data_IF_659201132509
#
_entry.id   IF_659201132509
#
_cell.length_a   1.000
_cell.length_b   1.000
_cell.length_c   1.000
_cell.angle_alpha   90.00
_cell.angle_beta   90.00
_cell.angle_gamma   90.00
#
_symmetry.space_group_name_H-M   'P 1'
#
loop_
_entity.id
_entity.type
_entity.pdbx_description
1 polymer ?
#
# COMPACT_ATOMS: atom_id res chain seq x y z
N UNK A 1 8.45 -25.06 10.15
CA UNK A 1 8.24 -24.14 10.99
C UNK A 1 7.14 -23.37 10.28
N UNK A 2 5.43 -23.70 10.36
CA UNK A 2 4.22 -23.33 9.41
C UNK A 2 4.59 -21.88 10.15
N UNK A 3 4.84 -20.48 9.11
CA UNK A 3 5.16 -19.04 9.22
C UNK A 3 3.88 -18.35 8.88
N UNK A 4 2.73 -18.84 9.68
CA UNK A 4 1.49 -18.47 9.41
C UNK A 4 1.68 -17.06 10.69
N UNK A 5 2.01 -15.78 10.26
CA UNK A 5 2.06 -14.77 11.18
C UNK A 5 0.54 -14.38 11.44
N UNK A 6 0.47 -14.39 13.26
CA UNK A 6 -0.78 -14.46 13.34
C UNK A 6 -2.08 -13.19 13.15
N UNK A 7 -2.92 -13.32 12.69
CA UNK A 7 -3.85 -12.62 11.77
C UNK A 7 -4.42 -11.44 12.86
N UNK A 8 -4.29 -10.33 12.73
CA UNK A 8 -4.73 -9.50 14.06
C UNK A 8 -6.08 -9.56 14.03
N UNK A 9 -6.77 -9.46 15.17
CA UNK A 9 -8.15 -9.50 15.83
C UNK A 9 -8.68 -8.65 14.47
N UNK A 10 -9.88 -8.99 13.92
CA UNK A 10 -10.30 -8.36 12.75
C UNK A 10 -11.03 -6.20 13.69
N UNK A 11 -11.36 -6.69 14.81
CA UNK A 11 -11.94 -5.43 15.46
C UNK A 11 -10.83 -4.23 15.68
N UNK A 12 -9.09 -4.96 15.54
CA UNK A 12 -8.67 -3.87 15.85
C UNK A 12 -7.76 -3.58 14.49
N UNK A 13 -8.11 -3.78 13.21
CA UNK A 13 -7.61 -3.52 12.36
C UNK A 13 -8.55 -1.81 11.40
N UNK A 14 -7.63 -1.03 11.19
CA UNK A 14 -7.90 0.21 10.49
C UNK A 14 -8.90 -0.10 9.42
N UNK A 15 -9.89 0.47 8.48
CA UNK A 15 -10.50 0.26 6.94
C UNK A 15 -9.41 0.27 5.96
N UNK A 16 -8.59 0.90 6.30
CA UNK A 16 -7.76 1.13 5.26
C UNK A 16 -6.11 1.09 6.04
N UNK A 17 -5.77 -0.23 5.02
CA UNK A 17 -4.24 -0.14 5.71
C UNK A 17 -3.18 0.29 5.01
N UNK A 18 -2.15 0.60 4.62
CA UNK A 18 -1.12 0.43 3.46
C UNK A 18 0.45 0.52 3.94
N UNK A 19 1.01 -0.88 3.79
CA UNK A 19 2.20 -0.50 4.52
C UNK A 19 3.07 -0.75 3.15
N UNK A 20 4.20 -0.13 2.73
CA UNK A 20 5.14 -0.37 1.73
C UNK A 20 6.48 0.04 2.50
N UNK A 21 7.68 -1.09 1.96
CA UNK A 21 8.89 -0.75 2.03
C UNK A 21 10.10 -0.44 1.19
N UNK A 22 10.14 0.78 1.04
CA UNK A 22 10.77 1.73 -0.04
C UNK A 22 11.76 1.74 -0.26
N UNK A 23 13.13 1.28 0.93
CA UNK A 23 14.39 0.89 0.95
C UNK A 23 14.18 -0.46 0.69
N UNK A 24 13.49 -1.36 0.70
CA UNK A 24 13.68 -2.52 0.27
C UNK A 24 13.04 -3.11 -0.92
N UNK A 25 12.47 -2.59 -1.36
CA UNK A 25 11.75 -1.98 -2.55
C UNK A 25 13.02 -1.90 -3.55
N UNK A 26 13.77 -0.79 -3.54
CA UNK A 26 14.84 -0.30 -4.12
C UNK A 26 15.66 -1.35 -4.97
N UNK A 27 16.16 -1.92 -3.47
CA UNK A 27 17.17 -2.86 -3.40
C UNK A 27 16.74 -4.17 -4.09
N UNK A 28 15.38 -4.17 -4.67
CA UNK A 28 14.80 -5.77 -4.57
C UNK A 28 15.31 -5.86 -6.23
N UNK A 29 15.42 -6.77 -6.23
CA UNK A 29 16.35 -7.46 -7.38
C UNK A 29 15.08 -7.23 -8.93
N UNK A 30 13.43 -7.17 -8.60
CA UNK A 30 12.74 -7.51 -9.47
C UNK A 30 12.20 -5.62 -9.91
N UNK A 31 11.91 -5.41 -8.70
CA UNK A 31 11.17 -4.33 -8.54
C UNK A 31 12.38 -2.74 -8.63
N UNK A 32 13.14 -2.65 -7.91
CA UNK A 32 14.38 -1.92 -7.91
C UNK A 32 14.52 -1.07 -9.12
N UNK A 33 14.79 -1.52 -10.72
CA UNK A 33 14.77 -0.66 -11.69
C UNK A 33 13.92 0.41 -11.90
N UNK A 34 12.21 -0.18 -11.40
CA UNK A 34 11.35 0.25 -12.07
C UNK A 34 10.77 1.48 -10.96
N UNK A 35 11.09 1.10 -9.37
CA UNK A 35 10.54 1.98 -8.35
C UNK A 35 10.67 3.13 -8.36
N UNK A 36 11.66 3.94 -8.87
CA UNK A 36 12.26 5.18 -9.09
C UNK A 36 10.92 5.89 -10.11
N UNK A 37 10.66 5.05 -11.13
CA UNK A 37 10.00 5.60 -12.28
C UNK A 37 8.77 5.44 -11.90
N UNK A 38 8.03 4.37 -10.52
CA UNK A 38 6.80 4.16 -10.54
C UNK A 38 6.73 5.66 -8.98
N UNK A 39 7.40 5.76 -8.37
CA UNK A 39 7.59 6.85 -7.16
C UNK A 39 7.36 8.02 -7.95
N UNK A 40 8.61 8.70 -8.91
CA UNK A 40 8.12 9.49 -9.86
C UNK A 40 6.60 10.33 -10.40
N UNK A 41 5.67 8.47 -11.10
CA UNK A 41 4.61 8.68 -11.66
C UNK A 41 3.61 9.11 -10.76
N UNK A 42 3.56 7.98 -9.66
CA UNK A 42 2.53 8.11 -8.00
C UNK A 42 2.81 10.18 -7.74
N UNK A 43 3.67 10.46 -8.02
CA UNK A 43 4.19 12.09 -7.05
C UNK A 43 3.64 13.10 -8.15
N UNK A 44 3.90 12.63 -9.44
CA UNK A 44 2.80 13.87 -10.52
C UNK A 44 1.10 13.82 -10.23
N UNK A 45 0.51 13.10 -10.04
CA UNK A 45 -0.70 12.90 -9.45
C UNK A 45 -0.89 13.80 -7.93
N UNK A 46 -0.17 13.76 -7.13
CA UNK A 46 -0.02 14.71 -5.83
C UNK A 46 -0.25 16.40 -6.09
N UNK A 47 -1.32 16.92 -5.23
CA UNK A 47 -0.87 18.33 -5.96
C UNK A 47 0.23 19.07 -5.63
N UNK A 48 0.90 19.95 -6.24
CA UNK A 48 2.12 20.32 -6.04
C UNK A 48 2.13 21.71 -4.68
N UNK A 49 0.88 21.40 -4.40
CA UNK A 49 0.73 22.57 -3.35
C UNK A 49 0.74 22.20 -2.03
N UNK A 50 0.54 20.89 -1.59
CA UNK A 50 0.83 20.24 -0.56
C UNK A 50 1.96 19.99 0.16
N UNK A 51 2.84 20.36 -0.30
CA UNK A 51 4.63 20.07 0.08
C UNK A 51 4.92 18.18 -0.34
N UNK A 52 4.14 17.52 -0.85
CA UNK A 52 3.75 16.15 -1.19
C UNK A 52 5.08 15.84 -1.53
N UNK A 53 6.13 16.94 -2.31
CA UNK A 53 6.93 17.14 -2.97
C UNK A 53 8.07 16.78 -2.82
N UNK A 54 8.38 17.87 -1.02
CA UNK A 54 9.16 17.63 0.02
C UNK A 54 9.32 16.24 0.98
N UNK A 55 8.01 15.79 1.05
CA UNK A 55 7.68 14.78 1.86
C UNK A 55 8.46 13.57 1.24
N UNK A 56 8.27 13.71 -0.26
CA UNK A 56 8.55 12.81 -1.37
C UNK A 56 9.95 12.04 -1.05
N UNK A 57 11.25 13.09 -1.13
CA UNK A 57 12.65 13.12 -0.59
C UNK A 57 12.68 12.13 0.76
N UNK A 58 11.72 12.37 1.35
CA UNK A 58 11.85 11.92 3.61
C UNK A 58 11.24 10.42 2.57
N UNK A 59 9.67 10.05 2.50
CA UNK A 59 9.43 8.83 2.70
C UNK A 59 10.09 7.72 1.38
N UNK A 60 10.24 8.31 0.55
CA UNK A 60 11.00 7.53 -0.50
C UNK A 60 12.24 6.82 -0.08
N UNK A 61 13.10 6.94 0.67
CA UNK A 61 14.25 6.75 1.88
C UNK A 61 14.11 5.64 3.14
N UNK A 62 12.59 5.98 3.62
CA UNK A 62 12.05 5.44 4.82
C UNK A 62 12.35 3.97 4.48
N UNK A 63 12.68 3.15 5.78
CA UNK A 63 12.76 1.89 5.99
C UNK A 63 10.97 1.28 5.56
N UNK A 64 10.27 2.03 6.13
CA UNK A 64 8.92 1.68 6.24
C UNK A 64 7.83 2.71 6.11
N UNK A 65 6.80 3.06 4.96
CA UNK A 65 5.64 3.85 5.14
C UNK A 65 4.30 3.43 5.62
N UNK A 66 3.83 3.87 7.02
CA UNK A 66 2.46 3.12 6.91
C UNK A 66 1.31 3.76 7.36
N UNK A 67 0.45 3.92 5.98
CA UNK A 67 -1.16 4.41 6.00
C UNK A 67 -2.01 3.74 6.51
N UNK A 68 -2.69 4.26 7.38
CA UNK A 68 -3.99 4.00 7.71
C UNK A 68 -5.10 5.27 7.59
N UNK A 69 -6.55 4.70 7.38
CA UNK A 69 -7.32 5.48 6.92
C UNK A 69 -9.07 5.28 8.26
N UNK A 70 -9.52 6.23 8.54
CA UNK A 70 -10.93 5.84 8.53
C UNK A 70 -11.57 5.50 7.69
N UNK A 71 -12.49 4.70 8.06
CA UNK A 71 -13.67 4.53 6.79
C UNK A 71 -14.82 5.80 6.92
N UNK A 72 -14.28 6.78 7.50
CA UNK A 72 -15.38 7.94 7.15
C UNK A 72 -14.35 8.89 5.93
N UNK A 73 -13.19 8.56 6.34
CA UNK A 73 -12.32 9.60 5.24
C UNK A 73 -11.42 10.22 5.63
N UNK A 74 -11.82 11.15 6.60
CA UNK A 74 -11.57 12.00 7.66
C UNK A 74 -10.38 11.93 8.17
N UNK A 75 -10.12 10.89 9.27
CA UNK A 75 -9.27 10.94 10.27
C UNK A 75 -8.36 9.21 9.51
N UNK A 76 -6.58 9.77 9.29
CA UNK A 76 -5.69 8.90 8.91
C UNK A 76 -4.57 9.16 9.94
N UNK A 77 -3.71 8.52 9.53
CA UNK A 77 -2.26 8.60 10.00
C UNK A 77 -1.27 8.27 9.45
N UNK A 78 0.02 8.58 8.90
CA UNK A 78 1.30 8.34 7.83
C UNK A 78 2.19 8.26 9.26
N UNK A 79 2.56 7.09 9.23
CA UNK A 79 3.86 6.87 10.38
C UNK A 79 5.13 6.27 8.98
N UNK A 80 6.16 7.20 9.38
CA UNK A 80 7.20 6.70 8.77
C UNK A 80 8.90 6.16 9.74
N UNK A 81 8.89 5.32 8.90
CA UNK A 81 10.16 4.05 9.86
C UNK A 81 11.39 4.66 9.50
N UNK A 82 12.42 5.06 9.98
CA UNK A 82 13.61 4.73 9.29
C UNK A 82 14.13 6.15 8.56
N UNK A 83 13.35 7.24 9.19
CA UNK A 83 13.43 8.45 7.96
C UNK A 83 14.94 8.68 8.12
N UNK A 84 15.77 9.15 7.37
CA UNK A 84 16.97 9.19 7.01
C UNK A 84 17.41 10.61 8.14
N UNK A 85 18.73 10.16 8.54
CA UNK A 85 19.01 11.29 10.04
C UNK A 85 19.44 12.56 9.56
N UNK A 86 19.92 13.05 8.21
CA UNK A 86 20.03 14.37 7.63
C UNK A 86 18.91 14.80 7.36
N UNK A 87 17.50 14.99 7.76
CA UNK A 87 16.25 15.34 7.31
C UNK A 87 15.83 15.99 8.56
N UNK A 88 15.60 16.87 9.03
CA UNK A 88 14.87 18.24 9.75
C UNK A 88 13.65 18.39 9.21
N UNK A 89 12.77 18.07 10.25
CA UNK A 89 11.00 18.55 9.75
C UNK A 89 11.45 20.02 9.69
N UNK A 90 11.81 20.77 10.56
CA UNK A 90 11.72 22.09 10.61
C UNK A 90 12.65 22.62 9.43
N UNK A 91 13.05 22.02 8.53
CA UNK A 91 13.71 22.38 7.77
C UNK A 91 13.06 22.30 5.88
N UNK A 92 11.86 21.43 6.44
CA UNK A 92 11.00 20.90 4.82
C UNK A 92 10.32 21.98 4.28
N UNK A 93 10.56 22.66 3.36
CA UNK A 93 9.87 23.42 2.76
C UNK A 93 9.24 23.00 1.53
N UNK A 94 8.14 23.58 1.05
CA UNK A 94 6.99 23.71 -0.30
C UNK A 94 7.94 24.22 -1.40
N UNK A 95 7.67 23.94 -2.57
CA UNK A 95 7.97 24.62 -3.65
C UNK A 95 8.27 26.28 -4.18
N UNK A 96 7.58 26.61 -3.19
CA UNK A 96 7.30 28.21 -2.93
C UNK A 96 8.20 28.83 -1.61
N UNK A 97 8.81 28.02 -0.80
CA UNK A 97 9.83 28.18 -0.42
C UNK A 97 8.92 28.35 1.07
N UNK A 98 7.24 28.08 1.22
CA UNK A 98 6.74 28.44 2.95
C UNK A 98 7.16 26.96 3.15
N UNK A 99 7.62 26.91 4.94
CA UNK A 99 7.74 25.73 5.75
C UNK A 99 6.56 24.91 5.53
N UNK A 100 6.72 23.81 5.19
CA UNK A 100 5.88 22.92 5.55
C UNK A 100 5.39 22.49 7.50
N UNK A 101 6.48 22.49 8.38
CA UNK A 101 5.95 22.04 9.38
C UNK A 101 6.60 23.11 10.23
N UNK A 102 5.43 24.01 11.30
CA UNK A 102 6.09 24.67 12.35
C UNK A 102 6.14 24.17 13.77
N UNK A 103 6.94 24.74 14.83
CA UNK A 103 6.76 23.89 15.50
C UNK A 103 5.81 23.90 16.79
N UNK A 104 5.50 23.00 17.15
CA UNK A 104 4.36 22.73 17.76
C UNK A 104 4.52 22.41 19.42
N UNK A 105 3.87 22.76 20.33
CA UNK A 105 4.03 22.09 21.83
C UNK A 105 4.40 20.49 21.86
N UNK A 106 5.52 20.08 22.56
CA UNK A 106 5.64 18.96 22.56
C UNK A 106 4.25 17.64 23.11
N UNK A 107 4.78 16.56 22.56
CA UNK A 107 3.93 15.22 23.32
C UNK A 107 4.45 14.99 24.24
N UNK A 108 3.79 14.90 25.20
CA UNK A 108 4.31 14.25 26.62
C UNK A 108 3.73 13.11 26.92
N UNK A 109 4.35 12.43 27.02
CA UNK A 109 3.81 10.84 27.25
C UNK A 109 4.43 10.04 28.33
N UNK A 110 3.68 10.26 29.76
CA UNK A 110 4.57 9.96 31.26
C UNK A 110 5.77 11.15 31.24
N UNK A 111 6.99 10.59 31.28
CA UNK A 111 8.21 11.36 31.57
C UNK A 111 8.79 11.70 30.11
N UNK A 112 8.46 11.30 29.06
CA UNK A 112 8.99 11.54 27.66
C UNK A 112 8.13 12.86 26.99
N UNK A 113 8.72 13.71 26.48
CA UNK A 113 8.46 14.50 25.64
C UNK A 113 9.40 14.27 23.98
N UNK A 114 7.88 14.51 23.40
CA UNK A 114 8.46 14.21 21.98
C UNK A 114 8.01 15.78 21.01
N UNK A 115 9.13 16.15 20.63
CA UNK A 115 8.81 16.83 19.19
C UNK A 115 8.08 17.07 18.09
N UNK A 116 6.86 17.88 18.25
CA UNK A 116 5.84 18.13 17.25
C UNK A 116 6.07 19.47 16.91
N UNK A 117 5.31 19.15 15.43
CA UNK A 117 5.16 19.82 14.40
C UNK A 117 4.13 20.27 13.68
N UNK A 118 3.25 21.30 13.64
CA UNK A 118 1.81 21.34 12.97
C UNK A 118 1.98 21.76 11.56
N UNK A 119 1.28 21.16 10.85
CA UNK A 119 1.22 21.52 8.77
C UNK A 119 -0.36 21.52 8.81
N UNK A 120 -1.09 22.01 7.31
CA UNK A 120 -2.20 22.15 7.02
C UNK A 120 -2.85 20.25 7.44
N UNK A 121 -1.67 19.13 6.93
CA UNK A 121 -2.52 17.71 6.86
C UNK A 121 -2.33 17.49 8.94
N UNK A 122 -2.19 17.97 9.73
CA UNK A 122 -2.46 17.58 10.80
C UNK A 122 -0.81 17.96 12.04
N UNK A 123 -0.75 17.19 13.05
CA UNK A 123 0.36 17.31 13.46
C UNK A 123 1.71 16.16 13.24
N UNK A 124 2.56 16.83 12.75
CA UNK A 124 3.92 15.54 12.98
C UNK A 124 5.04 15.45 14.15
N UNK A 125 4.13 14.42 14.94
CA UNK A 125 5.12 13.88 16.27
C UNK A 125 6.38 13.09 15.87
N UNK A 126 7.72 13.49 16.33
CA UNK A 126 8.78 12.67 16.03
C UNK A 126 9.14 11.87 17.20
N UNK A 127 9.44 10.52 17.19
CA UNK A 127 9.71 9.63 17.71
C UNK A 127 10.83 9.44 17.95
N UNK A 128 11.75 8.62 18.87
CA UNK A 128 13.09 8.13 19.02
C UNK A 128 12.86 6.95 18.05
N UNK A 129 14.41 6.75 17.39
CA UNK A 129 14.58 5.94 16.36
C UNK A 129 13.98 6.19 14.64
N UNK A 130 13.93 7.36 14.59
CA UNK A 130 13.74 8.23 13.48
C UNK A 130 12.62 7.52 12.99
N UNK A 131 11.49 8.12 13.85
CA UNK A 131 10.07 7.45 14.07
C UNK A 131 8.96 8.71 13.58
N UNK A 132 8.10 8.98 12.44
CA UNK A 132 7.74 10.13 12.53
C UNK A 132 6.02 9.52 11.88
N UNK A 133 5.56 10.01 12.81
CA UNK A 133 4.12 10.15 12.77
C UNK A 133 3.38 11.49 12.61
N UNK A 134 2.67 11.19 11.35
CA UNK A 134 1.93 12.65 10.78
C UNK A 134 0.19 11.96 10.73
N UNK A 135 -0.87 12.95 11.49
CA UNK A 135 -2.01 12.28 12.15
C UNK A 135 -2.43 12.48 13.42
N UNK A 136 -3.71 11.85 13.84
CA UNK A 136 -4.09 12.12 14.81
C UNK A 136 -3.39 10.48 15.97
N UNK A 137 -2.77 9.70 15.22
CA UNK A 137 -2.65 8.51 16.11
C UNK A 137 -1.67 9.13 16.92
N UNK A 138 -2.03 8.77 18.78
CA UNK A 138 -1.03 9.68 19.75
C UNK A 138 0.51 8.36 20.15
N UNK A 139 -0.02 6.90 19.30
CA UNK A 139 0.98 6.05 19.80
C UNK A 139 1.19 4.92 18.81
N UNK A 140 2.56 5.51 18.33
CA UNK A 140 3.15 4.32 17.00
C UNK A 140 2.96 2.90 17.37
N UNK A 141 2.51 2.53 18.62
CA UNK A 141 2.70 1.48 18.62
C UNK A 141 1.44 0.88 18.60
N UNK A 142 0.02 1.28 18.71
CA UNK A 142 -0.97 0.74 18.30
C UNK A 142 -1.17 0.34 17.20
N UNK A 143 0.00 0.86 15.95
CA UNK A 143 -0.46 0.32 14.28
C UNK A 143 0.02 -1.01 14.26
N UNK A 144 -0.35 -1.68 13.51
CA UNK A 144 -0.32 -2.91 13.41
C UNK A 144 1.59 -3.77 13.32
N UNK A 145 2.12 -4.78 13.46
CA UNK A 145 3.64 -5.02 13.37
C UNK A 145 3.97 -4.98 12.02
N UNK A 146 5.03 -4.66 11.77
CA UNK A 146 5.55 -4.03 10.43
C UNK A 146 5.79 -6.06 9.76
N UNK A 147 5.86 -6.67 9.20
CA UNK A 147 6.04 -7.43 8.81
C UNK A 147 7.25 -7.39 7.40
N UNK A 148 8.06 -8.81 7.67
CA UNK A 148 8.74 -8.42 6.46
C UNK A 148 8.49 -8.04 5.01
N UNK A 149 7.60 -7.90 4.65
CA UNK A 149 6.77 -7.93 3.08
C UNK A 149 7.12 -6.76 2.33
N UNK A 150 7.43 -6.34 1.28
CA UNK A 150 7.72 -5.36 0.50
C UNK A 150 6.50 -4.81 0.12
N UNK A 151 5.62 -4.87 0.22
CA UNK A 151 4.03 -4.36 0.09
C UNK A 151 3.01 -4.86 1.18
N UNK A 152 2.37 -4.68 2.38
CA UNK A 152 1.02 -5.17 2.66
C UNK A 152 -0.21 -3.99 2.69
N UNK A 153 -1.09 -4.61 2.08
CA UNK A 153 -2.38 -4.28 1.91
C UNK A 153 -3.25 -4.14 2.57
N UNK A 154 -4.17 -3.85 3.55
CA UNK A 154 -5.67 -4.46 3.84
C UNK A 154 -6.47 -3.41 4.09
N UNK A 155 -7.65 -4.10 3.37
CA UNK A 155 -8.56 -3.16 2.98
C UNK A 155 -10.40 -3.67 3.55
N UNK A 156 -10.98 -2.65 3.94
CA UNK A 156 -12.18 -3.21 4.88
C UNK A 156 -12.96 -3.60 3.63
N UNK A 157 -13.80 -4.74 3.12
CA UNK A 157 -15.02 -4.15 2.28
C UNK A 157 -15.87 -3.41 1.93
N UNK A 158 -16.55 -3.03 3.08
CA UNK A 158 -17.40 -2.40 2.66
C UNK A 158 -17.22 -0.88 2.27
N UNK A 159 -15.58 -0.19 2.91
CA UNK A 159 -15.21 0.71 2.24
C UNK A 159 -15.12 0.62 1.44
N UNK A 160 -14.28 -0.68 0.46
CA UNK A 160 -13.93 -0.79 -0.71
C UNK A 160 -14.93 0.00 -1.87
N UNK A 161 -15.79 -1.35 -1.70
CA UNK A 161 -17.07 -1.56 -2.55
C UNK A 161 -18.08 0.26 -2.09
N UNK A 162 -17.90 0.70 -1.46
CA UNK A 162 -18.38 2.52 -1.47
C UNK A 162 -17.38 3.38 -1.92
N UNK A 163 -16.21 3.14 -2.07
CA UNK A 163 -15.01 3.42 -3.09
C UNK A 163 -14.90 3.63 -4.41
N UNK A 164 -15.38 2.39 -4.49
CA UNK A 164 -14.65 1.56 -6.30
C UNK A 164 -16.25 1.49 -6.40
N UNK A 165 -17.43 2.26 -7.16
CA UNK A 165 -18.81 2.06 -7.51
C UNK A 165 -18.75 0.67 -8.24
N UNK A 166 -18.21 0.89 -9.24
CA UNK A 166 -17.90 -0.62 -10.51
C UNK A 166 -18.30 -2.07 -9.41
N UNK A 167 -17.68 -1.70 -8.48
CA UNK A 167 -17.86 -3.22 -7.59
C UNK A 167 -19.39 -3.36 -6.96
N UNK A 168 -20.57 -2.56 -7.53
CA UNK A 168 -21.93 -2.69 -6.89
C UNK A 168 -22.82 -2.88 -8.10
N UNK A 169 -21.88 -2.66 -9.40
CA UNK A 169 -22.32 -3.10 -10.38
C UNK A 169 -22.11 -3.47 -11.54
N UNK A 170 -23.04 -4.03 -12.80
CA UNK A 170 -22.40 -4.51 -13.86
C UNK A 170 -21.46 -6.28 -13.88
N UNK A 171 -20.50 -6.49 -14.54
CA UNK A 171 -19.58 -7.13 -14.44
C UNK A 171 -18.84 -7.75 -13.55
N UNK A 172 -18.56 -6.65 -12.96
CA UNK A 172 -17.93 -7.07 -11.84
C UNK A 172 -18.40 -7.01 -10.55
N UNK A 173 -19.78 -6.58 -9.98
CA UNK A 173 -20.55 -6.65 -8.95
C UNK A 173 -20.66 -8.04 -7.90
N UNK A 174 -19.94 -8.97 -8.49
CA UNK A 174 -20.31 -10.59 -7.35
C UNK A 174 -18.25 -10.05 -6.70
N UNK A 175 -17.93 -9.23 -7.51
CA UNK A 175 -16.53 -9.00 -6.53
C UNK A 175 -16.78 -8.29 -5.44
N UNK A 176 -18.09 -7.83 -5.42
CA UNK A 176 -18.33 -6.90 -4.22
C UNK A 176 -19.15 -7.27 -3.19
N UNK A 177 -19.61 -8.26 -3.63
CA UNK A 177 -20.92 -8.74 -3.34
C UNK A 177 -20.68 -9.22 -1.86
N UNK A 178 -21.20 -9.32 -0.55
CA UNK A 178 -20.63 -9.66 0.42
C UNK A 178 -19.46 -9.32 0.88
N UNK A 179 -18.57 -8.72 0.54
CA UNK A 179 -16.99 -8.68 0.43
C UNK A 179 -16.47 -8.01 2.16
N UNK A 180 -16.09 -8.55 2.74
CA UNK A 180 -15.68 -8.15 4.59
C UNK A 180 -14.28 -7.59 3.83
N UNK A 181 -13.25 -8.26 3.61
CA UNK A 181 -11.83 -7.47 3.50
C UNK A 181 -11.16 -7.77 1.99
N UNK A 182 -10.18 -7.18 2.16
CA UNK A 182 -8.95 -7.94 1.05
C UNK A 182 -7.68 -8.09 1.42
N UNK A 183 -6.78 -8.41 1.34
CA UNK A 183 -5.56 -8.65 1.88
C UNK A 183 -4.83 -8.61 0.52
N UNK A 184 -4.11 -7.65 0.67
CA UNK A 184 -2.72 -7.68 -0.60
C UNK A 184 -1.23 -7.77 -0.42
N UNK A 185 -0.27 -8.85 -0.59
CA UNK A 185 0.67 -8.83 -0.29
C UNK A 185 1.69 -8.93 -1.21
N UNK A 186 2.36 -8.06 -1.17
CA UNK A 186 4.08 -8.71 -2.21
C UNK A 186 5.55 -9.14 -0.94
N UNK A 187 5.83 -9.94 -1.28
CA UNK A 187 7.12 -10.86 -0.96
C UNK A 187 7.82 -11.48 -1.62
N UNK A 188 8.67 -12.66 -0.57
CA UNK A 188 9.49 -13.78 -0.81
C UNK A 188 8.49 -14.38 -2.31
N UNK A 189 8.85 -14.81 -3.30
CA UNK A 189 8.18 -16.35 -4.02
C UNK A 189 8.25 -17.75 -3.34
N UNK A 190 7.25 -18.86 -3.39
CA UNK A 190 7.83 -19.61 -2.45
C UNK A 190 8.63 -20.49 -2.60
N UNK A 191 10.23 -21.21 -2.37
CA UNK A 191 10.96 -21.55 -2.33
C UNK A 191 10.51 -22.64 -3.40
N UNK A 192 11.69 -22.66 -4.77
CA UNK A 192 11.57 -23.52 -5.64
C UNK A 192 10.56 -23.00 -6.63
N UNK A 193 10.02 -21.78 -6.67
CA UNK A 193 9.29 -20.93 -7.86
C UNK A 193 9.99 -20.48 -9.03
N UNK A 194 10.78 -19.88 -8.63
CA UNK A 194 12.05 -18.86 -9.46
C UNK A 194 12.86 -18.22 -8.89
N UNK A 195 14.27 -18.41 -9.06
CA UNK A 195 15.44 -17.89 -8.22
C UNK A 195 15.18 -16.76 -7.60
N UNK A 196 14.26 -15.41 -8.63
CA UNK A 196 14.33 -14.46 -8.14
C UNK A 196 13.28 -13.75 -7.96
N UNK A 197 11.79 -14.78 -7.96
CA UNK A 197 10.83 -14.04 -8.29
C UNK A 197 9.82 -14.00 -6.82
N UNK A 198 9.46 -12.40 -7.13
CA UNK A 198 8.55 -12.23 -6.13
C UNK A 198 6.93 -12.73 -6.01
N UNK A 199 6.36 -13.00 -5.02
CA UNK A 199 4.71 -13.39 -5.12
C UNK A 199 4.00 -12.04 -4.74
N UNK A 200 2.84 -12.10 -5.73
CA UNK A 200 1.61 -11.05 -5.29
C UNK A 200 0.82 -11.98 -4.52
N UNK A 201 0.04 -11.48 -3.89
CA UNK A 201 -0.93 -12.42 -3.19
C UNK A 201 -1.80 -11.64 -2.92
N UNK A 202 -3.36 -11.90 -3.41
CA UNK A 202 -4.46 -11.36 -2.55
C UNK A 202 -5.60 -12.26 -2.48
N UNK A 203 -5.83 -11.94 -0.94
CA UNK A 203 -6.96 -12.45 -0.59
C UNK A 203 -8.33 -11.97 -0.24
N UNK A 204 -9.32 -12.62 -0.63
CA UNK A 204 -10.81 -11.69 -0.56
C UNK A 204 -11.52 -13.04 0.35
N UNK A 205 -12.04 -11.97 1.65
CA UNK A 205 -12.71 -12.39 2.52
C UNK A 205 -13.97 -12.23 2.21
N UNK A 206 -15.34 -13.40 2.12
CA UNK A 206 -16.58 -12.94 1.97
C UNK A 206 -17.32 -13.53 3.19
N UNK A 207 -18.83 -12.93 2.76
CA UNK A 207 -19.62 -13.21 3.98
C UNK A 207 -20.05 -14.67 3.94
N UNK A 208 -19.97 -15.78 2.67
CA UNK A 208 -19.93 -17.08 2.77
C UNK A 208 -19.63 -17.66 1.24
N UNK A 209 -18.97 -19.07 1.30
CA UNK A 209 -18.79 -20.00 0.50
C UNK A 209 -19.16 -19.38 -0.89
N UNK A 210 -20.89 -18.82 -1.07
CA UNK A 210 -21.76 -18.88 -2.27
C UNK A 210 -21.13 -17.81 -2.81
N UNK A 211 -20.87 -16.93 -2.21
CA UNK A 211 -20.23 -15.46 -2.52
C UNK A 211 -18.68 -15.74 -3.51
N UNK A 212 -17.75 -16.55 -2.45
CA UNK A 212 -16.60 -16.37 -2.90
C UNK A 212 -16.74 -17.45 -3.92
N UNK A 213 -17.43 -18.57 -4.13
CA UNK A 213 -17.18 -18.94 -5.75
C UNK A 213 -17.83 -17.78 -6.54
N UNK A 214 -18.75 -17.07 -6.59
CA UNK A 214 -18.98 -16.22 -7.75
C UNK A 214 -18.37 -15.02 -7.92
N UNK A 215 -17.60 -14.75 -6.85
CA UNK A 215 -16.40 -13.58 -7.18
C UNK A 215 -14.89 -14.37 -8.30
N UNK A 216 -14.79 -15.57 -7.26
CA UNK A 216 -13.79 -16.53 -7.98
C UNK A 216 -14.41 -16.84 -9.81
N UNK A 217 -15.49 -17.18 -9.91
CA UNK A 217 -15.77 -17.15 -11.34
C UNK A 217 -15.58 -15.60 -12.29
N UNK A 218 -16.16 -14.57 -11.69
CA UNK A 218 -15.55 -13.57 -12.29
C UNK A 218 -14.23 -13.33 -12.27
N UNK A 219 -13.31 -13.59 -11.60
CA UNK A 219 -11.87 -13.33 -11.44
C UNK A 219 -10.76 -14.39 -12.48
N UNK A 220 -11.35 -15.48 -12.38
CA UNK A 220 -11.38 -16.48 -13.18
C UNK A 220 -11.61 -15.90 -15.06
N UNK A 221 -12.81 -15.50 -15.26
CA UNK A 221 -12.92 -14.52 -16.31
C UNK A 221 -12.10 -13.46 -16.83
N UNK A 222 -11.94 -12.70 -16.16
CA UNK A 222 -11.32 -11.76 -16.02
C UNK A 222 -9.85 -12.00 -16.32
N UNK A 223 -8.89 -12.91 -15.83
CA UNK A 223 -7.81 -12.77 -15.69
C UNK A 223 -7.63 -13.79 -17.47
N UNK A 224 -8.43 -14.48 -17.72
CA UNK A 224 -8.45 -15.49 -19.08
C UNK A 224 -8.98 -14.40 -19.95
N UNK A 225 -9.31 -13.52 -19.66
CA UNK A 225 -9.74 -12.53 -20.57
C UNK A 225 -7.95 -11.49 -21.51
N UNK A 226 -6.88 -11.79 -20.39
CA UNK A 226 -5.61 -10.96 -20.01
C UNK A 226 -4.71 -12.07 -21.07
N UNK A 227 -5.11 -13.66 -21.46
CA UNK A 227 -4.02 -14.62 -21.86
C UNK A 227 -4.29 -14.36 -23.37
N UNK A 228 -4.83 -13.06 -24.49
CA UNK A 228 -4.69 -13.06 -25.73
C UNK A 228 -4.04 -11.38 -25.79
N UNK A 229 -3.54 -10.89 -24.89
CA UNK A 229 -3.12 -9.62 -24.71
C UNK A 229 -1.62 -9.63 -25.27
N UNK A 230 -1.13 -9.35 -26.10
CA UNK A 230 0.15 -8.15 -26.24
C UNK A 230 0.11 -6.87 -25.64
N UNK A 231 1.05 -7.12 -24.28
CA UNK A 231 1.30 -6.03 -23.75
C UNK A 231 1.47 -6.02 -22.39
N UNK A 232 1.90 -4.86 -21.67
CA UNK A 232 2.67 -4.71 -20.34
C UNK A 232 1.45 -5.74 -18.88
N UNK A 233 0.24 -6.07 -19.45
CA UNK A 233 -0.54 -7.04 -18.83
C UNK A 233 -0.78 -8.04 -18.87
N UNK A 234 -0.19 -8.70 -19.77
CA UNK A 234 -0.20 -10.49 -20.20
C UNK A 234 0.15 -11.30 -19.15
N UNK A 235 1.48 -10.33 -18.09
CA UNK A 235 1.72 -11.45 -16.61
C UNK A 235 0.60 -11.77 -16.25
N UNK A 236 -0.22 -10.90 -15.89
CA UNK A 236 -1.44 -11.15 -15.24
C UNK A 236 -2.00 -12.47 -15.46
N UNK A 237 -2.05 -13.30 -16.95
CA UNK A 237 -2.50 -14.24 -17.21
C UNK A 237 -1.92 -15.18 -17.02
N UNK A 238 -0.60 -14.94 -16.08
CA UNK A 238 -0.21 -16.31 -15.15
C UNK A 238 -0.90 -16.51 -13.94
N UNK A 239 -1.45 -15.55 -13.53
CA UNK A 239 -2.27 -15.88 -11.55
C UNK A 239 -3.29 -16.40 -12.01
N UNK A 240 -2.75 -17.60 -10.72
CA UNK A 240 -4.27 -18.31 -10.34
C UNK A 240 -4.93 -17.80 -9.21
N UNK A 241 -6.05 -18.49 -9.50
CA UNK A 241 -6.91 -18.55 -8.59
C UNK A 241 -7.40 -19.54 -7.38
N UNK A 242 -7.40 -19.76 -6.20
CA UNK A 242 -8.51 -20.91 -5.90
C UNK A 242 -9.38 -20.20 -5.38
N UNK A 243 -10.36 -20.82 -4.35
CA UNK A 243 -11.08 -20.62 -3.46
C UNK A 243 -11.56 -21.69 -2.38
N UNK A 244 -11.66 -21.17 -1.32
CA UNK A 244 -11.90 -22.29 -0.16
C UNK A 244 -12.83 -21.25 1.04
N UNK A 245 -13.53 -22.37 1.60
CA UNK A 245 -14.55 -21.82 2.08
C UNK A 245 -15.55 -20.24 1.92
N UNK A 246 -14.93 -19.30 2.62
CA UNK A 246 -15.42 -17.99 2.50
C UNK A 246 -14.22 -17.00 1.65
N UNK A 247 -13.34 -17.78 1.19
CA UNK A 247 -12.35 -16.81 0.64
C UNK A 247 -11.87 -17.04 -0.86
N UNK A 248 -11.66 -15.98 -1.74
CA UNK A 248 -10.94 -15.96 -2.71
C UNK A 248 -9.15 -15.81 -2.56
N UNK A 249 -8.54 -16.76 -2.85
CA UNK A 249 -6.81 -16.33 -3.28
C UNK A 249 -6.36 -16.27 -4.34
N UNK A 250 -5.70 -15.01 -4.63
CA UNK A 250 -5.26 -14.85 -6.23
C UNK A 250 -3.81 -14.58 -5.75
N UNK A 251 -2.67 -16.03 -6.49
CA UNK A 251 -1.59 -15.51 -6.89
C UNK A 251 -0.95 -15.24 -7.98
N UNK A 252 0.29 -14.57 -8.29
CA UNK A 252 0.96 -14.42 -9.06
C UNK A 252 2.81 -14.29 -8.89
N UNK A 253 3.47 -14.97 -9.46
CA UNK A 253 5.04 -14.62 -9.30
C UNK A 253 4.97 -13.93 -10.22
N UNK A 254 6.06 -12.87 -10.26
CA UNK A 254 6.35 -11.62 -10.76
C UNK A 254 7.99 -12.10 -10.67
N UNK A 255 8.61 -12.18 -11.94
CA UNK A 255 10.13 -11.91 -12.37
C UNK A 255 10.60 -10.62 -13.20
N UNK A 256 12.05 -10.14 -13.35
CA UNK A 256 12.30 -8.74 -13.66
C UNK A 256 11.81 -8.89 -15.26
N UNK A 257 11.96 -10.29 -15.52
CA UNK A 257 11.10 -10.68 -17.34
C UNK A 257 9.62 -9.80 -17.83
N UNK A 258 8.85 -10.19 -16.38
CA UNK A 258 7.43 -9.69 -16.50
C UNK A 258 7.11 -8.06 -16.48
N UNK A 259 8.05 -8.03 -15.72
CA UNK A 259 7.73 -6.32 -16.14
C UNK A 259 8.58 -5.05 -16.38
N UNK A 260 9.66 -5.92 -17.41
CA UNK A 260 10.22 -5.32 -18.68
C UNK A 260 9.09 -4.93 -19.86
N UNK A 261 8.45 -5.86 -19.41
CA UNK A 261 6.67 -5.61 -20.74
C UNK A 261 5.92 -4.63 -20.03
N UNK A 262 6.13 -4.23 -19.02
CA UNK A 262 5.22 -2.94 -18.61
C UNK A 262 5.81 -1.69 -19.23
N UNK A 263 7.10 -1.53 -18.51
CA UNK A 263 7.74 -0.31 -19.03
C UNK A 263 7.47 0.28 -20.95
N UNK A 264 7.66 -0.93 -21.64
CA UNK A 264 7.37 -0.70 -22.78
C UNK A 264 5.71 -0.48 -23.74
N UNK A 265 4.62 -0.58 -22.50
CA UNK A 265 3.41 -0.26 -22.75
C UNK A 265 3.50 1.44 -22.63
N UNK A 266 3.68 2.07 -23.72
CA UNK A 266 3.11 3.56 -24.21
C UNK A 266 1.94 4.16 -23.62
N UNK A 267 2.29 4.46 -22.20
CA UNK A 267 1.53 5.45 -22.28
C UNK A 267 1.17 6.67 -23.24
N UNK A 268 0.37 6.88 -23.62
CA UNK A 268 -0.25 7.70 -24.71
C UNK A 268 -0.05 8.89 -24.32
N UNK A 269 1.15 9.80 -25.00
CA UNK A 269 1.60 11.23 -24.59
C UNK A 269 0.02 11.87 -24.52
N UNK A 270 -0.40 12.88 -23.61
CA UNK A 270 -1.09 13.68 -23.37
C UNK A 270 -1.41 14.59 -24.73
N UNK A 271 -2.72 14.21 -25.77
CA UNK A 271 -2.99 14.91 -26.64
C UNK A 271 -3.29 16.59 -25.78
N UNK A 272 -2.47 17.09 -26.75
CA UNK A 272 -2.54 18.87 -26.72
C UNK A 272 -3.36 19.73 -26.87
#
# INVERSE_FOLDING_TARGET
MDGTSPALPIAARPPIYVRIAPNALRRDAVFGPFVDGLFRKASVDLPASTGAAALRGVWTRADAVILTRASDGDHGALLLEGVPGDVDPALLSAERGERLFTPAPPLVVGASAYPRFSSENGLLTVYPGRTWLLGDATDPRTLPPVDGQLLTVLLDGPTLTRKVPRLRIGPLAPLGDGLRSVSITLGDAPAGTLANGRALGAVFAYANAERAASASDVLLRAIAAFRGHAGGLAFLAAARVSSAADQVVVQLVVDGSALRGVEGANVPAPSE
#
